data_IF_029266795166
#
_entry.id   IF_029266795166
#
_cell.length_a   1.000
_cell.length_b   1.000
_cell.length_c   1.000
_cell.angle_alpha   90.00
_cell.angle_beta   90.00
_cell.angle_gamma   90.00
#
_symmetry.space_group_name_H-M   'P 1'
#
loop_
_entity.id
_entity.type
_entity.pdbx_description
1 polymer ?
#
# COMPACT_ATOMS: atom_id res chain seq x y z
N UNK A 1 11.84 17.25 -12.08
CA UNK A 1 10.38 17.40 -12.33
C UNK A 1 9.89 17.07 -11.02
N UNK A 2 9.81 15.82 -10.33
CA UNK A 2 9.24 15.58 -8.75
C UNK A 2 9.57 16.41 -8.31
N UNK A 3 10.82 16.66 -7.43
CA UNK A 3 10.80 18.49 -6.86
C UNK A 3 9.77 19.13 -7.01
N UNK A 4 9.93 19.78 -8.18
CA UNK A 4 8.78 20.92 -8.73
C UNK A 4 7.46 20.94 -8.27
N UNK A 5 6.80 19.14 -8.65
CA UNK A 5 5.42 18.71 -8.53
C UNK A 5 4.98 18.82 -6.84
N UNK A 6 6.33 18.15 -6.00
CA UNK A 6 6.20 18.24 -4.61
C UNK A 6 6.31 19.75 -4.09
N UNK A 7 6.72 20.50 -4.51
CA UNK A 7 6.97 22.18 -3.91
C UNK A 7 5.67 22.77 -4.58
N UNK A 8 5.53 22.27 -5.49
CA UNK A 8 3.62 23.28 -6.46
C UNK A 8 2.91 22.29 -5.88
N UNK A 9 2.72 21.58 -5.03
CA UNK A 9 1.49 20.93 -4.44
C UNK A 9 1.51 20.77 -2.47
N UNK A 10 2.34 21.23 -2.54
CA UNK A 10 2.84 21.90 -1.30
C UNK A 10 2.72 23.06 -0.70
N UNK A 11 2.81 24.11 -1.71
CA UNK A 11 2.35 24.88 -1.57
C UNK A 11 0.75 25.83 -1.75
N UNK A 12 0.31 24.74 -2.42
CA UNK A 12 -1.26 24.66 -2.94
C UNK A 12 -2.32 23.21 -2.05
N UNK A 13 -2.54 23.59 -1.25
CA UNK A 13 -2.96 22.61 -0.62
C UNK A 13 -4.71 22.19 -1.24
N UNK A 14 -4.78 23.74 -1.39
CA UNK A 14 -6.41 23.45 -2.15
C UNK A 14 -6.49 22.67 -3.08
N UNK A 15 -5.29 22.81 -4.21
CA UNK A 15 -5.37 21.97 -5.48
C UNK A 15 -4.68 20.40 -4.84
N UNK A 16 -3.97 20.33 -4.27
CA UNK A 16 -3.43 18.76 -3.57
C UNK A 16 -4.50 18.08 -3.55
N UNK A 17 -5.37 18.73 -2.64
CA UNK A 17 -6.60 17.81 -1.95
C UNK A 17 -7.47 16.97 -3.27
N UNK A 18 -7.89 18.03 -3.99
CA UNK A 18 -9.15 17.35 -4.81
C UNK A 18 -7.86 16.96 -5.70
N UNK A 19 -6.68 17.23 -6.31
CA UNK A 19 -6.14 16.24 -6.98
C UNK A 19 -6.37 14.65 -6.50
N UNK A 20 -5.60 14.52 -5.49
CA UNK A 20 -5.48 13.19 -4.70
C UNK A 20 -6.46 12.90 -4.51
N UNK A 21 -7.36 13.38 -4.36
CA UNK A 21 -9.18 12.76 -4.57
C UNK A 21 -9.53 12.02 -5.92
N UNK A 22 -9.32 12.53 -6.47
CA UNK A 22 -9.97 12.45 -8.52
C UNK A 22 -9.06 11.48 -9.04
N UNK A 23 -7.41 11.40 -8.17
CA UNK A 23 -6.72 9.97 -8.38
C UNK A 23 -6.86 9.02 -7.55
N UNK A 24 -7.74 9.00 -6.42
CA UNK A 24 -7.80 8.30 -5.85
C UNK A 24 -9.29 7.42 -5.88
N UNK A 25 -10.29 8.41 -6.70
CA UNK A 25 -11.51 7.73 -7.01
C UNK A 25 -11.36 7.29 -8.57
N UNK A 26 -10.62 8.03 -9.13
CA UNK A 26 -10.94 7.40 -10.99
C UNK A 26 -9.54 6.46 -11.39
N UNK A 27 -8.12 6.15 -10.31
CA UNK A 27 -7.19 4.89 -10.72
C UNK A 27 -7.15 4.17 -9.60
N UNK A 28 -7.26 4.55 -7.82
CA UNK A 28 -7.38 3.39 -7.12
C UNK A 28 -8.59 2.46 -7.23
N UNK A 29 -9.78 3.29 -6.48
CA UNK A 29 -11.10 2.32 -6.97
C UNK A 29 -10.96 1.65 -7.79
N UNK A 30 -11.26 2.05 -8.82
CA UNK A 30 -11.42 1.18 -9.90
C UNK A 30 -10.24 0.25 -10.64
N UNK A 31 -9.25 -0.06 -9.94
CA UNK A 31 -8.24 -1.30 -10.22
C UNK A 31 -8.62 -2.52 -10.45
N UNK A 32 -9.79 -3.18 -10.19
CA UNK A 32 -10.28 -4.30 -10.47
C UNK A 32 -11.03 -3.92 -11.79
N UNK A 33 -11.08 -2.91 -12.08
CA UNK A 33 -12.12 -2.79 -13.07
C UNK A 33 -10.88 -2.79 -14.80
N UNK A 34 -10.18 -2.15 -14.02
CA UNK A 34 -9.04 -1.72 -15.04
C UNK A 34 -8.21 -3.49 -15.35
N UNK A 35 -8.23 -3.94 -14.28
CA UNK A 35 -7.48 -5.27 -14.18
C UNK A 35 -8.13 -5.83 -14.68
N UNK A 36 -9.43 -6.29 -14.95
CA UNK A 36 -10.64 -6.90 -16.15
C UNK A 36 -10.82 -6.52 -17.69
N UNK A 37 -9.96 -5.71 -17.51
CA UNK A 37 -10.25 -4.95 -18.99
C UNK A 37 -8.83 -4.90 -19.13
N UNK A 38 -8.08 -5.06 -18.54
CA UNK A 38 -6.45 -5.54 -19.44
C UNK A 38 -6.48 -7.07 -19.40
N UNK A 39 -6.97 -7.82 -18.81
CA UNK A 39 -7.31 -9.74 -18.86
C UNK A 39 -8.15 -9.55 -20.13
N UNK A 40 -9.07 -8.71 -20.44
CA UNK A 40 -9.87 -8.76 -21.21
C UNK A 40 -9.53 -8.81 -23.22
N UNK A 41 -8.65 -8.03 -22.74
CA UNK A 41 -7.59 -7.27 -24.02
C UNK A 41 -6.62 -8.52 -24.47
N UNK A 42 -6.16 -8.89 -23.14
CA UNK A 42 -5.22 -10.25 -23.49
C UNK A 42 -6.14 -12.15 -23.47
N UNK A 43 -7.01 -11.83 -23.34
CA UNK A 43 -7.95 -12.99 -23.77
C UNK A 43 -7.90 -13.76 -24.58
N UNK A 44 -7.85 -15.06 -25.08
CA UNK A 44 -7.84 -16.06 -26.34
C UNK A 44 -6.49 -15.28 -27.20
N UNK A 45 -5.67 -14.76 -26.46
CA UNK A 45 -4.43 -14.01 -27.41
C UNK A 45 -2.94 -15.01 -25.99
N UNK A 46 -3.21 -15.00 -25.52
CA UNK A 46 -2.01 -15.41 -24.25
C UNK A 46 -2.38 -16.23 -23.03
N UNK A 47 -1.68 -17.47 -22.81
CA UNK A 47 -2.14 -18.09 -21.50
C UNK A 47 -1.30 -16.88 -20.28
N UNK A 48 -2.26 -18.05 -19.16
CA UNK A 48 -2.04 -17.02 -17.67
C UNK A 48 -0.46 -16.89 -17.34
N UNK A 49 0.62 -18.17 -17.88
CA UNK A 49 1.35 -18.04 -17.63
C UNK A 49 2.71 -16.62 -18.53
N UNK A 50 1.91 -16.93 -19.89
CA UNK A 50 3.07 -15.81 -20.75
C UNK A 50 2.66 -14.41 -20.43
N UNK A 51 0.87 -14.14 -19.88
CA UNK A 51 0.58 -13.24 -19.24
C UNK A 51 1.13 -12.58 -18.12
N UNK A 52 1.66 -13.71 -17.03
CA UNK A 52 2.07 -13.19 -15.99
C UNK A 52 3.76 -12.87 -16.00
N UNK A 53 3.97 -13.94 -16.68
CA UNK A 53 5.79 -13.63 -17.71
C UNK A 53 6.02 -12.14 -18.06
N UNK A 54 5.10 -11.77 -18.25
CA UNK A 54 5.29 -10.39 -19.40
C UNK A 54 5.19 -9.44 -18.13
N UNK A 55 3.99 -9.42 -17.76
CA UNK A 55 3.61 -8.56 -16.36
C UNK A 55 4.82 -8.63 -15.41
N UNK A 56 5.80 -9.39 -15.12
CA UNK A 56 6.06 -9.67 -14.08
C UNK A 56 8.10 -8.88 -15.12
N UNK A 57 8.17 -9.50 -16.33
CA UNK A 57 9.36 -8.60 -17.17
C UNK A 57 8.81 -6.86 -17.12
N UNK A 58 7.80 -6.15 -17.23
CA UNK A 58 7.47 -5.01 -17.42
C UNK A 58 7.50 -4.58 -16.42
N UNK A 59 7.49 -5.29 -15.15
CA UNK A 59 7.33 -4.83 -13.60
C UNK A 59 9.15 -4.63 -13.15
N UNK A 60 10.28 -5.34 -13.58
CA UNK A 60 11.75 -5.94 -13.49
C UNK A 60 11.87 -4.78 -14.11
N UNK A 61 11.37 -4.14 -15.37
CA UNK A 61 12.27 -3.29 -15.98
C UNK A 61 11.64 -1.58 -15.65
N UNK A 62 10.82 -1.57 -14.90
CA UNK A 62 10.23 -0.31 -14.28
C UNK A 62 10.65 -0.35 -12.91
N UNK A 63 11.12 -1.26 -12.17
CA UNK A 63 11.83 -1.36 -10.85
C UNK A 63 13.70 -0.71 -11.31
N UNK A 64 14.21 -1.15 -12.32
CA UNK A 64 15.51 -1.28 -12.71
C UNK A 64 15.48 0.35 -13.35
N UNK A 65 14.03 1.34 -14.03
CA UNK A 65 14.26 2.36 -13.88
C UNK A 65 13.87 3.00 -12.78
N UNK A 66 13.43 3.06 -12.07
CA UNK A 66 12.83 3.59 -11.01
C UNK A 66 14.07 3.60 -9.81
N UNK A 67 15.15 2.54 -9.81
CA UNK A 67 16.04 2.65 -8.84
C UNK A 67 16.83 3.53 -9.61
N UNK A 68 16.98 2.92 -10.79
CA UNK A 68 18.11 4.48 -11.61
C UNK A 68 17.80 5.46 -11.00
N UNK A 69 16.35 6.00 -11.45
CA UNK A 69 16.13 7.26 -10.96
C UNK A 69 16.86 7.66 -9.80
N UNK A 70 16.61 6.94 -8.83
CA UNK A 70 16.55 7.17 -7.26
C UNK A 70 18.39 7.28 -6.57
N UNK A 71 18.90 6.29 -7.22
CA UNK A 71 19.99 6.94 -7.36
C UNK A 71 21.11 7.68 -7.74
N UNK A 72 20.38 8.13 -9.04
CA UNK A 72 20.90 9.29 -9.65
C UNK A 72 20.53 10.54 -8.73
N UNK A 73 18.94 10.43 -8.27
CA UNK A 73 18.72 11.92 -7.05
C UNK A 73 19.97 11.92 -6.12
N UNK A 74 20.06 10.82 -5.68
CA UNK A 74 21.18 10.59 -4.35
C UNK A 74 22.76 10.71 -4.80
N UNK A 75 23.11 10.98 -5.43
CA UNK A 75 24.51 11.35 -6.37
C UNK A 75 24.74 13.03 -5.17
N UNK A 76 25.68 12.29 -5.01
CA UNK A 76 26.22 13.55 -3.65
C UNK A 76 26.14 13.47 -2.58
N UNK A 77 24.86 12.69 -2.18
CA UNK A 77 24.75 12.72 -0.59
C UNK A 77 24.96 11.74 0.21
N UNK A 78 26.17 11.26 0.57
CA UNK A 78 26.56 9.75 1.08
C UNK A 78 25.59 9.12 2.02
N UNK A 79 25.29 9.91 3.06
CA UNK A 79 24.64 9.68 3.98
C UNK A 79 23.02 9.63 3.82
N UNK A 80 22.20 10.49 3.05
CA UNK A 80 20.90 10.35 2.42
C UNK A 80 20.85 8.76 1.86
N UNK A 81 21.87 8.50 0.57
CA UNK A 81 21.94 7.16 -0.18
C UNK A 81 22.18 6.19 0.37
N UNK A 82 22.91 6.11 1.82
CA UNK A 82 22.94 5.09 2.60
C UNK A 82 21.58 4.62 3.12
N UNK A 83 20.86 5.71 3.63
CA UNK A 83 19.31 5.15 4.20
C UNK A 83 18.05 4.87 3.33
N UNK A 84 18.34 5.51 2.14
CA UNK A 84 17.46 5.39 1.18
C UNK A 84 17.52 3.82 0.68
N UNK A 85 19.04 3.32 0.02
CA UNK A 85 19.60 2.80 -0.56
C UNK A 85 19.12 1.10 0.25
N UNK A 86 19.27 1.23 1.72
CA UNK A 86 19.10 0.70 2.73
C UNK A 86 17.32 0.23 2.78
N UNK A 87 16.51 1.28 3.09
CA UNK A 87 15.16 1.07 2.78
C UNK A 87 14.70 0.56 1.28
N UNK A 88 15.25 0.67 0.33
CA UNK A 88 14.82 0.30 -1.02
C UNK A 88 15.27 -1.06 -1.17
N UNK A 89 16.65 -1.63 -0.68
CA UNK A 89 17.32 -2.98 -0.53
C UNK A 89 15.99 -3.70 0.73
N UNK A 90 15.93 -3.49 1.64
CA UNK A 90 14.41 -4.23 2.76
C UNK A 90 12.73 -4.33 1.81
N UNK A 91 12.53 -2.90 1.29
CA UNK A 91 11.12 -2.67 0.45
C UNK A 91 11.79 -3.89 -0.51
N UNK A 92 12.61 -4.16 -1.16
CA UNK A 92 12.96 -5.06 -2.84
C UNK A 92 12.06 -5.93 -1.86
N UNK A 93 13.56 -6.75 -0.73
CA UNK A 93 12.83 -8.11 -0.04
C UNK A 93 11.57 -8.17 0.27
N UNK A 94 11.10 -7.49 1.20
CA UNK A 94 9.60 -7.73 1.10
C UNK A 94 8.60 -7.55 0.17
N UNK A 95 9.10 -6.82 -0.96
CA UNK A 95 8.25 -6.71 -2.14
C UNK A 95 8.05 -8.38 -2.63
N UNK A 96 9.31 -8.73 -2.67
CA UNK A 96 9.61 -10.46 -3.53
C UNK A 96 8.38 -11.43 -2.36
N UNK A 97 8.83 -11.42 -1.01
CA UNK A 97 8.62 -12.15 -0.24
C UNK A 97 6.95 -11.86 -0.06
N UNK A 98 6.23 -10.99 -0.66
CA UNK A 98 4.98 -10.68 -0.90
C UNK A 98 4.41 -11.21 -2.13
N UNK A 99 5.29 -10.85 -2.91
CA UNK A 99 4.98 -11.93 -4.22
C UNK A 99 5.11 -13.26 -4.31
N UNK A 100 5.91 -14.00 -3.51
CA UNK A 100 6.03 -15.22 -3.03
C UNK A 100 4.68 -15.78 -2.67
N UNK A 101 4.47 -15.12 -1.18
CA UNK A 101 3.77 -15.54 -0.25
C UNK A 101 2.19 -15.22 -0.59
N UNK A 102 1.62 -14.15 -1.31
CA UNK A 102 0.44 -13.23 -1.02
C UNK A 102 0.11 -13.26 -2.27
N UNK A 103 0.79 -13.35 -3.20
CA UNK A 103 0.03 -12.38 -4.47
C UNK A 103 -0.10 -13.87 -5.29
N UNK A 104 -1.92 -14.00 -6.01
CA UNK A 104 -1.76 -14.78 -6.71
C UNK A 104 -1.90 -14.74 -8.26
N UNK A 105 -2.24 -13.25 -9.05
CA UNK A 105 -1.58 -13.00 -10.22
C UNK A 105 -0.61 -12.05 -10.29
N UNK A 106 0.23 -11.68 -11.19
CA UNK A 106 1.07 -10.75 -11.29
C UNK A 106 0.54 -9.25 -11.38
N UNK A 107 -0.16 -9.30 -11.85
CA UNK A 107 -0.94 -8.04 -12.04
C UNK A 107 -1.18 -7.21 -10.99
N UNK A 108 -1.34 -7.53 -9.80
CA UNK A 108 -1.25 -7.17 -8.67
C UNK A 108 -0.14 -6.41 -8.37
N UNK A 109 1.00 -6.16 -8.81
CA UNK A 109 2.40 -5.37 -9.02
C UNK A 109 1.54 -3.85 -9.07
N UNK A 110 0.40 -3.40 -10.10
CA UNK A 110 -0.30 -2.37 -9.97
C UNK A 110 -0.65 -2.18 -9.00
N UNK A 111 -1.29 -2.24 -7.73
CA UNK A 111 -0.68 -1.89 -6.29
C UNK A 111 0.38 -0.96 -5.77
N UNK A 112 1.80 -1.37 -5.96
CA UNK A 112 2.84 -0.91 -5.55
C UNK A 112 3.24 0.57 -6.44
N UNK A 113 2.56 0.39 -7.70
CA UNK A 113 2.60 1.80 -8.45
C UNK A 113 1.59 2.67 -8.27
N UNK A 114 0.06 2.56 -7.77
CA UNK A 114 -0.65 3.09 -7.11
C UNK A 114 -0.40 3.66 -6.09
N UNK A 115 -0.23 2.74 -5.00
CA UNK A 115 0.33 3.43 -3.69
C UNK A 115 1.52 4.43 -3.52
N UNK A 116 2.46 4.21 -4.31
CA UNK A 116 3.10 4.43 -4.64
C UNK A 116 2.86 6.27 -5.00
N UNK A 117 2.32 6.39 -5.78
CA UNK A 117 1.95 7.88 -6.48
C UNK A 117 0.72 8.08 -5.29
N UNK A 118 -0.04 7.59 -4.51
CA UNK A 118 -0.92 7.97 -3.51
C UNK A 118 0.17 8.63 -2.55
N UNK A 119 1.20 7.88 -2.52
CA UNK A 119 1.91 8.30 -1.11
C UNK A 119 2.87 9.28 -1.38
N UNK A 120 3.25 10.01 -2.72
CA UNK A 120 3.27 10.88 -3.61
C UNK A 120 2.41 12.38 -3.24
N UNK A 121 1.49 11.72 -3.65
CA UNK A 121 0.33 13.18 -3.47
C UNK A 121 -0.18 13.43 -2.15
N UNK A 122 -0.16 12.55 -0.85
CA UNK A 122 -0.76 12.74 0.42
C UNK A 122 0.61 13.61 0.95
N UNK A 123 1.56 12.47 0.72
CA UNK A 123 3.16 13.20 1.59
C UNK A 123 2.89 15.15 1.64
N UNK A 124 3.12 16.45 0.53
CA UNK A 124 2.93 17.53 0.76
C UNK A 124 1.87 17.60 1.77
N UNK A 125 0.95 17.21 1.76
CA UNK A 125 -0.17 17.78 3.26
C UNK A 125 0.40 17.53 4.75
N UNK A 126 1.04 16.18 4.63
CA UNK A 126 0.77 15.57 5.60
C UNK A 126 2.80 16.08 6.23
N UNK A 127 3.50 16.31 5.51
CA UNK A 127 5.53 16.45 5.45
C UNK A 127 5.89 15.57 6.54
N UNK A 128 5.34 14.08 6.82
CA UNK A 128 5.81 13.09 7.98
C UNK A 128 5.73 12.03 7.18
N UNK A 129 7.09 11.13 6.60
CA UNK A 129 7.27 9.82 6.00
C UNK A 129 6.17 8.74 7.17
N UNK A 130 6.19 8.51 7.83
CA UNK A 130 5.68 7.23 9.20
C UNK A 130 4.07 7.30 8.70
N UNK A 131 3.44 9.03 9.28
CA UNK A 131 2.05 9.33 8.56
C UNK A 131 1.67 9.55 7.56
N UNK A 132 2.66 9.58 6.97
CA UNK A 132 2.41 9.63 4.83
C UNK A 132 2.04 7.99 4.71
N UNK A 133 2.81 6.89 5.23
CA UNK A 133 2.69 5.47 5.32
C UNK A 133 1.60 4.79 5.82
N UNK A 134 1.03 5.66 7.09
CA UNK A 134 0.43 4.95 7.75
C UNK A 134 -1.45 6.22 6.80
N UNK A 135 -1.39 6.56 6.76
CA UNK A 135 -2.41 7.81 6.14
C UNK A 135 -2.63 6.48 4.25
N UNK A 136 -1.85 6.66 3.80
CA UNK A 136 -1.45 5.26 2.65
C UNK A 136 -2.07 4.39 2.99
N UNK A 137 -1.82 3.49 3.96
CA UNK A 137 -1.91 2.29 4.33
C UNK A 137 -3.67 1.96 4.83
N UNK A 138 -4.31 2.97 5.57
CA UNK A 138 -5.91 3.56 5.98
C UNK A 138 -6.58 3.39 4.55
N UNK A 139 -5.86 4.36 3.73
CA UNK A 139 -6.53 4.48 2.05
C UNK A 139 -6.48 3.32 1.57
N UNK A 140 -5.51 2.10 1.83
CA UNK A 140 -5.20 0.51 1.46
C UNK A 140 -6.39 -0.26 2.12
N UNK A 141 -6.66 -0.37 2.62
CA UNK A 141 -7.69 -1.12 3.77
C UNK A 141 -9.20 -0.17 3.45
N UNK A 142 -9.32 0.94 2.88
CA UNK A 142 -10.51 1.83 2.47
C UNK A 142 -10.80 0.62 1.40
N UNK A 143 -9.60 1.32 0.42
CA UNK A 143 -9.76 0.28 -1.05
C UNK A 143 -10.18 -1.02 -0.59
N UNK A 144 -10.04 -1.73 -0.16
CA UNK A 144 -10.08 -3.23 -0.37
C UNK A 144 -11.48 -3.14 0.62
N UNK A 145 -11.69 -2.55 1.25
CA UNK A 145 -13.21 -2.75 2.20
C UNK A 145 -14.02 -1.94 0.82
N UNK A 146 -13.74 -1.18 0.22
CA UNK A 146 -14.69 -0.94 -0.94
C UNK A 146 -14.71 -2.10 -2.16
N UNK A 147 -13.68 -3.00 -2.29
CA UNK A 147 -13.79 -3.97 -3.36
C UNK A 147 -14.62 -5.14 -2.05
N UNK A 148 -14.60 -5.03 -1.18
CA UNK A 148 -15.35 -6.68 -0.27
C UNK A 148 -16.87 -6.62 -0.17
N UNK A 149 -17.15 -5.05 0.13
CA UNK A 149 -18.54 -4.96 0.64
C UNK A 149 -19.24 -4.81 -0.40
N UNK A 150 -18.82 -3.60 -1.55
CA UNK A 150 -19.40 -3.34 -2.66
C UNK A 150 -19.28 -3.86 -4.17
N UNK A 151 -17.80 -3.92 -4.38
CA UNK A 151 -17.62 -4.33 -5.76
C UNK A 151 -17.96 -5.22 -6.02
N UNK A 152 -17.21 -6.29 -5.32
CA UNK A 152 -17.09 -8.06 -5.77
C UNK A 152 -17.81 -8.54 -4.81
N UNK A 153 -19.14 -8.63 -4.19
CA UNK A 153 -19.17 -9.15 -2.47
C UNK A 153 -19.43 -10.41 -2.85
N UNK A 154 -19.90 -11.29 -4.03
CA UNK A 154 -20.22 -12.23 -4.38
C UNK A 154 -18.89 -13.57 -4.75
N UNK A 155 -17.98 -12.93 -5.08
CA UNK A 155 -16.77 -13.07 -5.33
C UNK A 155 -15.36 -13.17 -4.33
N UNK A 156 -15.62 -12.29 -3.77
CA UNK A 156 -14.65 -12.09 -2.49
C UNK A 156 -15.09 -13.39 -1.30
N UNK A 157 -14.11 -14.03 -0.47
CA UNK A 157 -14.56 -14.75 0.64
C UNK A 157 -13.89 -14.26 1.95
N UNK A 158 -13.38 -13.12 1.68
CA UNK A 158 -12.66 -12.80 3.03
C UNK A 158 -11.80 -11.05 2.19
N UNK A 159 -11.66 -10.47 3.22
CA UNK A 159 -11.28 -9.20 2.97
C UNK A 159 -9.69 -9.04 3.23
N UNK A 160 -9.13 -9.15 2.04
CA UNK A 160 -7.88 -8.91 1.27
C UNK A 160 -7.09 -8.44 2.34
N UNK A 161 -6.25 -8.64 3.41
CA UNK A 161 -5.63 -8.26 4.06
C UNK A 161 -3.47 -8.44 3.11
N UNK A 162 -3.78 -9.12 2.37
CA UNK A 162 -2.64 -9.13 1.28
C UNK A 162 -1.99 -7.86 0.63
N UNK A 163 -3.65 -7.21 0.19
CA UNK A 163 -3.66 -6.06 -0.90
C UNK A 163 -3.38 -5.07 -0.35
N UNK A 164 -4.00 -4.96 1.71
CA UNK A 164 -3.46 -3.78 2.16
C UNK A 164 -1.89 -3.83 2.24
N UNK A 165 -1.23 -4.87 2.41
CA UNK A 165 0.04 -5.29 2.84
C UNK A 165 1.07 -4.85 1.62
N UNK A 166 0.70 -4.76 0.61
CA UNK A 166 1.57 -4.48 -0.34
C UNK A 166 0.76 -2.91 -1.41
N UNK A 167 0.11 -2.12 -0.31
CA UNK A 167 -0.19 -1.26 -0.70
C UNK A 167 0.51 -0.33 -0.04
N UNK A 168 0.96 -0.74 1.25
CA UNK A 168 1.32 -0.47 2.44
C UNK A 168 3.11 -0.37 1.63
N UNK A 169 3.37 -1.36 1.17
CA UNK A 169 5.14 -1.45 0.27
C UNK A 169 4.75 -0.27 -1.23
N UNK A 170 4.07 -0.67 -1.67
CA UNK A 170 3.76 0.78 -2.84
C UNK A 170 4.11 2.01 -2.33
N UNK A 171 3.68 2.02 -1.11
CA UNK A 171 3.57 3.63 -0.48
C UNK A 171 5.01 4.21 0.18
N UNK A 172 5.65 3.00 0.50
CA UNK A 172 7.12 3.31 0.67
C UNK A 172 7.47 3.58 -0.69
N UNK A 173 7.44 2.76 -1.74
CA UNK A 173 8.61 3.49 -3.09
C UNK A 173 8.10 4.61 -3.55
N UNK A 174 6.65 5.17 -3.23
CA UNK A 174 6.73 6.56 -3.57
C UNK A 174 7.26 7.91 -2.09
N UNK A 175 7.33 6.87 -1.29
CA UNK A 175 8.04 7.99 -0.67
C UNK A 175 9.64 7.66 -0.24
N UNK A 176 10.15 6.51 -0.62
CA UNK A 176 11.38 7.08 -0.86
C UNK A 176 12.00 7.79 -2.45
N UNK A 177 11.31 7.59 -2.91
CA UNK A 177 11.29 8.69 -4.18
C UNK A 177 11.16 9.88 -3.80
N UNK A 178 9.99 10.56 -2.79
CA UNK A 178 9.94 11.59 -1.98
C UNK A 178 11.32 12.09 -1.29
N UNK A 179 11.68 11.14 -0.95
CA UNK A 179 13.11 11.61 -0.09
C UNK A 179 14.41 11.33 -0.92
N UNK A 180 14.53 10.57 -1.55
CA UNK A 180 15.68 11.31 -3.08
C UNK A 180 15.81 12.06 -3.32
N UNK A 181 14.44 12.89 -3.76
CA UNK A 181 14.72 14.70 -4.65
C UNK A 181 14.77 15.51 -3.33
N UNK A 182 14.48 15.14 -2.21
CA UNK A 182 14.41 15.98 -0.89
C UNK A 182 13.34 17.44 -1.39
N UNK A 183 12.04 17.04 -0.90
CA UNK A 183 11.10 17.64 -1.32
C UNK A 183 11.16 19.33 -1.51
N UNK A 184 12.31 20.06 -0.61
CA UNK A 184 12.24 21.26 -0.78
C UNK A 184 11.90 22.26 0.09
N UNK A 185 11.53 21.71 0.55
CA UNK A 185 10.51 22.75 2.48
C UNK A 185 10.43 21.83 3.48
N UNK A 186 10.65 23.01 4.09
CA UNK A 186 10.72 22.46 5.70
C UNK A 186 10.08 21.62 6.20
N UNK A 187 10.75 20.22 6.55
CA UNK A 187 9.86 19.20 7.49
C UNK A 187 9.26 19.11 9.22
N UNK A 188 8.19 19.23 9.36
CA UNK A 188 8.29 19.54 10.66
C UNK A 188 8.66 18.99 11.87
N UNK A 189 8.99 19.80 12.95
CA UNK A 189 10.08 18.85 14.01
C UNK A 189 8.94 18.11 14.36
N UNK A 190 9.72 16.83 14.55
CA UNK A 190 8.66 14.93 15.15
C UNK A 190 8.27 15.80 16.49
N UNK A 191 6.60 15.12 16.84
CA UNK A 191 6.14 15.76 17.41
C UNK A 191 6.29 14.23 18.24
N UNK A 192 5.34 14.20 19.61
CA UNK A 192 5.31 13.29 19.78
C UNK A 192 4.29 12.28 19.14
N UNK A 193 3.96 10.70 18.74
CA UNK A 193 3.74 10.45 17.93
C UNK A 193 2.23 10.80 18.70
N UNK A 194 1.93 9.90 19.66
CA UNK A 194 0.67 10.24 20.37
C UNK A 194 -0.33 11.69 20.15
N UNK A 195 -0.03 12.39 19.86
CA UNK A 195 -0.23 13.67 19.31
C UNK A 195 -0.45 14.07 17.84
N UNK A 196 0.04 13.33 17.02
CA UNK A 196 -0.24 13.37 15.58
C UNK A 196 -1.73 13.06 15.29
N UNK A 197 -2.80 13.38 14.40
CA UNK A 197 -4.07 13.12 14.01
C UNK A 197 -4.12 11.91 13.34
N UNK A 198 -2.89 10.87 12.66
CA UNK A 198 -2.87 9.58 12.52
C UNK A 198 -2.88 9.04 13.98
N UNK A 199 -2.05 9.21 14.86
CA UNK A 199 -2.73 8.29 16.00
C UNK A 199 -4.42 8.44 16.90
N UNK A 200 -5.15 9.79 16.98
CA UNK A 200 -6.19 9.57 16.54
C UNK A 200 -7.19 9.25 15.46
N UNK A 201 -7.01 8.80 14.63
CA UNK A 201 -7.22 8.46 13.43
C UNK A 201 -7.19 6.90 13.59
N UNK A 202 -6.35 6.31 13.80
CA UNK A 202 -6.43 5.30 14.31
C UNK A 202 -7.03 4.39 15.52
N UNK A 203 -6.73 5.60 16.77
CA UNK A 203 -7.45 5.32 17.79
C UNK A 203 -9.25 5.07 17.52
N UNK A 204 -9.58 6.19 16.62
CA UNK A 204 -10.82 6.12 16.28
C UNK A 204 -11.45 4.78 15.39
N UNK A 205 -10.51 4.60 14.59
CA UNK A 205 -11.08 3.43 13.75
C UNK A 205 -10.87 2.08 14.53
N UNK A 206 -10.05 2.04 15.52
CA UNK A 206 -10.10 1.13 16.77
C UNK A 206 -11.09 0.89 17.38
N UNK A 207 -11.47 1.79 17.89
CA UNK A 207 -12.84 2.12 18.77
C UNK A 207 -13.82 1.59 18.13
N UNK A 208 -14.29 2.07 16.65
CA UNK A 208 -15.24 2.03 15.82
C UNK A 208 -15.65 0.74 15.51
N UNK A 209 -14.50 -0.03 15.36
CA UNK A 209 -14.37 -1.96 14.87
C UNK A 209 -14.85 -2.35 16.24
N UNK A 210 -14.06 -2.03 17.45
CA UNK A 210 -14.39 -2.24 18.67
C UNK A 210 -15.79 -2.02 19.40
N UNK A 211 -16.64 -1.55 18.96
CA UNK A 211 -18.29 -0.85 19.02
C UNK A 211 -19.08 -1.68 18.31
N UNK A 212 -18.48 -1.91 16.78
CA UNK A 212 -19.70 -2.47 16.09
C UNK A 212 -19.58 -4.27 16.50
N UNK A 213 -18.10 -4.56 16.97
CA UNK A 213 -18.07 -6.04 17.25
C UNK A 213 -18.68 -6.27 18.78
N UNK A 214 -18.69 -5.17 19.24
CA UNK A 214 -19.11 -5.28 20.88
C UNK A 214 -21.29 -5.09 20.48
N UNK A 215 -21.40 -4.48 19.86
CA UNK A 215 -22.97 -4.40 19.42
C UNK A 215 -23.48 -5.37 18.32
N UNK A 216 -22.55 -6.72 17.57
CA UNK A 216 -22.50 -7.97 17.03
C UNK A 216 -23.33 -7.31 15.52
N UNK A 217 -22.90 -6.25 14.90
CA UNK A 217 -22.63 -5.24 13.26
C UNK A 217 -21.86 -5.90 13.10
N UNK A 218 -20.33 -6.52 13.24
CA UNK A 218 -19.33 -7.33 13.04
C UNK A 218 -18.79 -8.04 13.19
N UNK A 219 -18.14 -9.39 12.77
CA UNK A 219 -17.67 -10.20 13.42
C UNK A 219 -16.38 -10.55 12.54
N UNK A 220 -15.45 -10.99 12.88
CA UNK A 220 -14.60 -11.37 12.31
C UNK A 220 -14.78 -12.76 11.13
N UNK A 221 -15.26 -14.05 11.68
CA UNK A 221 -15.95 -14.99 10.89
C UNK A 221 -17.61 -14.65 10.77
N UNK A 222 -17.73 -15.64 9.66
CA UNK A 222 -19.50 -15.50 9.91
C UNK A 222 -20.06 -16.56 10.84
N UNK A 223 -20.93 -16.27 11.51
CA UNK A 223 -21.69 -16.97 12.79
C UNK A 223 -22.37 -18.16 11.60
N UNK A 224 -21.63 -19.49 12.45
CA UNK A 224 -22.43 -20.80 12.01
C UNK A 224 -24.46 -21.10 11.93
N UNK A 225 -25.09 -19.94 12.97
CA UNK A 225 -25.82 -19.88 13.13
C UNK A 225 -27.07 -19.42 12.04
N UNK A 226 -26.38 -19.16 10.86
CA UNK A 226 -27.17 -18.58 9.85
C UNK A 226 -27.61 -17.16 10.17
N UNK A 227 -27.69 -16.01 11.22
CA UNK A 227 -27.78 -15.62 11.75
C UNK A 227 -26.60 -14.39 11.03
N UNK A 228 -27.39 -13.95 10.20
CA UNK A 228 -26.37 -13.10 9.28
C UNK A 228 -25.82 -12.15 9.52
N UNK A 229 -24.36 -12.16 10.42
CA UNK A 229 -23.56 -10.86 10.72
C UNK A 229 -23.62 -9.71 9.46
N UNK A 230 -24.11 -8.45 9.70
CA UNK A 230 -24.34 -7.37 9.34
C UNK A 230 -22.86 -7.27 8.24
N UNK A 231 -21.71 -6.99 8.99
CA UNK A 231 -20.38 -7.68 7.96
C UNK A 231 -19.70 -8.63 8.47
N UNK A 232 -19.10 -9.17 8.15
CA UNK A 232 -18.20 -10.23 8.45
C UNK A 232 -16.85 -10.03 7.41
N UNK A 233 -15.43 -10.61 8.16
CA UNK A 233 -14.05 -10.27 7.88
C UNK A 233 -13.85 -11.48 6.23
N UNK A 234 -14.41 -12.48 7.46
CA UNK A 234 -14.22 -13.96 6.64
C UNK A 234 -15.79 -14.84 6.26
N UNK A 235 -15.81 -14.61 5.14
CA UNK A 235 -16.97 -15.40 4.83
C UNK A 235 -17.43 -17.08 4.99
N UNK A 236 -16.05 -16.98 3.70
CA UNK A 236 -15.58 -18.38 3.90
C UNK A 236 -14.48 -18.87 4.33
N UNK A 237 -14.21 -19.69 5.45
CA UNK A 237 -12.65 -19.81 6.31
C UNK A 237 -11.89 -20.14 4.96
N UNK A 238 -10.72 -20.40 5.33
CA UNK A 238 -9.98 -20.76 4.48
C UNK A 238 -9.19 -21.88 5.16
N UNK A 239 -8.54 -23.27 4.63
CA UNK A 239 -8.67 -24.51 5.56
C UNK A 239 -7.04 -24.76 5.67
N UNK A 240 -6.44 -24.25 6.65
CA UNK A 240 -4.99 -24.60 6.65
C UNK A 240 -4.24 -22.99 6.27
N UNK A 241 -3.04 -23.34 6.53
CA UNK A 241 -2.06 -21.75 6.04
C UNK A 241 -2.07 -21.93 4.63
N UNK A 242 -1.91 -22.46 3.80
CA UNK A 242 -1.45 -22.44 2.28
C UNK A 242 -3.25 -22.85 1.73
N UNK A 243 -3.14 -21.84 0.98
CA UNK A 243 -4.11 -21.52 -0.24
C UNK A 243 -3.61 -21.99 -1.63
N UNK A 244 -4.28 -23.06 -2.43
CA UNK A 244 -3.84 -23.74 -3.19
C UNK A 244 -4.53 -23.22 -4.61
N UNK A 245 -5.25 -22.70 -5.40
CA UNK A 245 -5.91 -22.61 -6.70
C UNK A 245 -5.35 -23.14 -7.65
N UNK A 246 -6.34 -23.32 -8.76
CA UNK A 246 -6.18 -23.60 -10.15
C UNK A 246 -4.97 -22.66 -10.73
N UNK A 247 -4.03 -23.00 -11.62
CA UNK A 247 -3.43 -24.37 -12.12
C UNK A 247 -2.45 -24.71 -11.14
N UNK A 248 -2.37 -24.38 -9.79
CA UNK A 248 -1.08 -24.79 -8.73
C UNK A 248 -0.65 -23.60 -8.30
N UNK A 249 -1.40 -22.46 -8.26
CA UNK A 249 -0.61 -21.31 -7.55
C UNK A 249 -1.42 -21.68 -6.08
N UNK A 250 -0.47 -21.48 -5.18
CA UNK A 250 -0.33 -21.19 -3.57
C UNK A 250 -0.02 -20.28 -3.23
N UNK A 251 -0.46 -19.70 -2.34
CA UNK A 251 -0.36 -18.51 -1.49
C UNK A 251 -0.90 -18.84 -0.05
N UNK A 252 -0.43 -17.64 0.87
CA UNK A 252 -0.81 -17.58 2.27
C UNK A 252 -2.61 -16.15 1.87
N UNK A 253 -3.26 -16.78 2.61
CA UNK A 253 -4.66 -15.67 2.80
C UNK A 253 -4.30 -14.87 4.05
N UNK A 254 -3.84 -13.83 4.50
CA UNK A 254 -3.70 -13.33 5.72
C UNK A 254 -4.87 -13.09 6.58
N UNK A 255 -4.63 -13.74 7.84
CA UNK A 255 -5.89 -13.31 8.54
C UNK A 255 -6.06 -12.20 8.94
N UNK A 256 -7.51 -11.35 9.50
CA UNK A 256 -7.15 -10.06 9.85
C UNK A 256 -6.04 -9.66 11.18
N UNK A 257 -6.20 -10.75 12.35
CA UNK A 257 -5.34 -10.37 13.65
C UNK A 257 -3.58 -10.59 13.07
N UNK A 258 -3.45 -11.19 11.93
CA UNK A 258 -2.12 -11.55 11.05
C UNK A 258 -1.52 -10.04 10.46
N UNK A 259 -2.42 -9.91 9.44
CA UNK A 259 -2.27 -8.40 8.82
C UNK A 259 -2.63 -6.92 10.11
N UNK A 260 -3.00 -7.25 10.56
CA UNK A 260 -2.65 -6.22 11.97
C UNK A 260 -1.49 -6.02 12.61
N UNK A 261 -0.95 -7.48 12.59
CA UNK A 261 0.36 -7.62 13.48
C UNK A 261 1.73 -7.20 12.18
N UNK A 262 1.78 -7.76 10.85
CA UNK A 262 2.40 -7.28 9.98
C UNK A 262 2.72 -6.06 9.85
N UNK A 263 1.23 -5.19 9.51
CA UNK A 263 1.07 -3.84 9.30
C UNK A 263 1.78 -3.34 9.80
N UNK A 264 1.93 -3.46 11.58
CA UNK A 264 2.28 -2.74 12.72
C UNK A 264 4.02 -2.63 12.73
N UNK A 265 4.23 -4.63 12.38
CA UNK A 265 5.65 -4.25 12.49
C UNK A 265 6.12 -3.66 10.84
N UNK A 266 5.22 -2.95 10.02
CA UNK A 266 6.09 -2.68 8.69
C UNK A 266 6.19 -1.36 8.97
N UNK A 267 5.18 -0.86 9.47
CA UNK A 267 4.72 1.03 10.22
C UNK A 267 6.21 0.99 10.78
N UNK A 268 6.00 0.72 11.80
CA UNK A 268 6.86 0.34 12.50
C UNK A 268 8.76 0.57 12.37
N UNK A 269 8.75 -0.23 11.20
CA UNK A 269 9.94 0.02 10.68
C UNK A 269 10.07 1.02 9.69
N UNK A 270 9.44 1.39 9.14
CA UNK A 270 9.24 2.59 8.17
C UNK A 270 9.32 3.69 8.67
N UNK A 271 8.62 4.31 9.87
CA UNK A 271 9.33 5.59 10.51
C UNK A 271 10.50 6.06 10.90
N UNK A 272 11.40 4.84 10.67
CA UNK A 272 12.86 5.34 10.43
C UNK A 272 13.16 6.05 9.14
N UNK A 273 12.37 5.94 7.85
CA UNK A 273 12.81 6.51 6.80
C UNK A 273 12.69 8.42 7.02
N UNK A 274 12.08 8.60 8.08
CA UNK A 274 12.34 10.08 8.12
C UNK A 274 13.10 10.80 9.10
N UNK A 275 13.74 9.78 9.18
CA UNK A 275 15.24 9.79 10.35
C UNK A 275 15.88 11.01 9.94
N UNK A 276 16.29 12.52 10.70
CA UNK A 276 17.40 13.31 9.83
C UNK A 276 18.94 12.60 9.39
N UNK A 277 19.58 12.49 8.84
CA UNK A 277 20.94 12.18 8.23
C UNK A 277 21.93 13.47 8.65
N UNK A 278 22.76 13.55 9.47
CA UNK A 278 23.33 14.65 9.25
C UNK A 278 24.45 14.43 8.21
N UNK A 279 24.08 15.12 7.08
CA UNK A 279 24.93 15.28 6.09
C UNK A 279 26.16 15.82 6.31
N UNK A 280 27.10 15.70 6.15
CA UNK A 280 28.51 15.95 6.85
C UNK A 280 28.65 16.40 5.46
N UNK A 281 29.15 17.52 5.62
CA UNK A 281 29.58 19.16 4.64
C UNK A 281 31.11 18.44 4.01
N UNK A 282 31.13 17.41 3.36
CA UNK A 282 32.83 17.14 2.77
C UNK A 282 32.73 17.18 1.34
#
# INVERSE_FOLDING_TARGET
MVQKLLSFLHNRPQWNVPIAIVFYLLVVLPHEQVGRVVAWVFDGHMTRDDYNTTILVISLLGLLWYSYVLVKNLWGDRGLKKLVLSYLAATVVFTILSFKLLIVINIEVVHFVQYAAVATLIFPLVKRYGETVLWATLLGAADEAWQYFYLSPERTNYYDFNDVIINLLGSVFGLLLVRSVQPGFALPIRWRFWRSPAFFAVLALAALVAVSMGLGWMHVRAPESGIGARWSLIRVPEVGFWTTIHPQVTFHVVRPVEGLIVIGLLLLFYVGLGRQVNTSQT
#
